data_IF_756117644252
#
_entry.id   IF_756117644252
#
_cell.length_a   1.000
_cell.length_b   1.000
_cell.length_c   1.000
_cell.angle_alpha   90.00
_cell.angle_beta   90.00
_cell.angle_gamma   90.00
#
_symmetry.space_group_name_H-M   'P 1'
#
loop_
_entity.id
_entity.type
_entity.pdbx_description
1 polymer ?
#
# COMPACT_ATOMS: atom_id res chain seq x y z
N UNK A 1 -9.98 20.20 10.23
CA UNK A 1 -10.31 18.72 9.95
C UNK A 1 -9.56 17.31 10.03
N UNK A 2 -9.24 16.53 10.79
CA UNK A 2 -8.35 15.29 11.50
C UNK A 2 -8.61 14.50 10.21
N UNK A 3 -7.88 14.67 9.46
CA UNK A 3 -7.79 13.50 7.95
C UNK A 3 -7.43 11.97 8.78
N UNK A 4 -7.72 10.90 7.99
CA UNK A 4 -8.18 9.61 8.30
C UNK A 4 -6.60 9.16 8.77
N UNK A 5 -6.69 8.96 9.68
CA UNK A 5 -5.35 8.96 10.53
C UNK A 5 -4.92 7.57 10.26
N UNK A 6 -3.49 7.04 9.69
CA UNK A 6 -3.66 5.44 9.75
C UNK A 6 -3.81 4.49 11.05
N UNK A 7 -4.97 4.13 11.68
CA UNK A 7 -4.79 3.58 12.99
C UNK A 7 -4.38 1.98 13.04
N UNK A 8 -3.72 1.58 14.32
CA UNK A 8 -2.81 0.34 14.74
C UNK A 8 -1.97 0.22 14.20
N UNK A 9 -1.31 -0.99 14.28
CA UNK A 9 0.15 -1.22 13.73
C UNK A 9 0.07 -1.80 12.24
N UNK A 10 1.39 -1.43 11.92
CA UNK A 10 1.70 -1.56 10.30
C UNK A 10 3.02 -2.69 10.51
N UNK A 11 2.56 -3.94 9.50
CA UNK A 11 3.98 -4.87 9.21
C UNK A 11 4.87 -4.33 8.34
N UNK A 12 4.80 -3.72 7.26
CA UNK A 12 5.07 -3.00 6.29
C UNK A 12 5.14 -1.77 5.75
N UNK A 13 5.70 -0.92 5.23
CA UNK A 13 5.08 0.00 4.22
C UNK A 13 6.69 0.58 3.43
N UNK A 14 5.88 0.74 2.40
CA UNK A 14 6.85 1.24 0.69
C UNK A 14 6.67 2.04 -0.05
N UNK A 15 7.40 2.83 -1.00
CA UNK A 15 7.11 3.70 -1.89
C UNK A 15 6.88 2.68 -3.35
N UNK A 16 5.99 3.37 -3.95
CA UNK A 16 5.51 2.08 -5.08
C UNK A 16 5.14 3.43 -6.36
N UNK A 17 6.37 3.64 -7.26
CA UNK A 17 6.60 4.53 -7.98
C UNK A 17 6.34 4.29 -9.74
N UNK A 18 5.66 5.11 -10.40
CA UNK A 18 5.79 4.79 -11.92
C UNK A 18 5.94 6.28 -12.39
N UNK A 19 6.70 6.64 -13.22
CA UNK A 19 7.19 8.27 -13.32
C UNK A 19 7.29 8.79 -12.24
N UNK A 20 6.22 10.18 -12.78
CA UNK A 20 6.44 10.90 -11.45
C UNK A 20 5.32 10.73 -10.06
N UNK A 21 4.19 9.85 -10.58
CA UNK A 21 2.78 9.13 -9.80
C UNK A 21 4.18 8.60 -8.87
N UNK A 22 3.70 8.55 -7.26
CA UNK A 22 4.36 8.18 -6.42
C UNK A 22 3.33 7.92 -4.95
N UNK A 23 3.43 6.69 -4.94
CA UNK A 23 2.23 6.12 -3.49
C UNK A 23 3.01 5.95 -2.66
N UNK A 24 2.70 6.01 -1.47
CA UNK A 24 3.07 4.91 -0.12
C UNK A 24 2.07 3.98 0.27
N UNK A 25 2.66 2.96 0.33
CA UNK A 25 1.80 1.45 0.65
C UNK A 25 2.56 1.37 2.14
N UNK A 26 1.35 0.88 2.75
CA UNK A 26 1.30 -0.13 4.31
C UNK A 26 0.10 -1.09 4.32
N UNK A 27 0.95 -2.03 4.62
CA UNK A 27 0.21 -3.41 4.69
C UNK A 27 0.51 -3.98 5.81
N UNK A 28 -1.08 -4.44 6.69
CA UNK A 28 -0.56 -5.09 8.16
C UNK A 28 -1.98 -5.88 8.09
N UNK A 29 -2.11 -6.61 9.23
CA UNK A 29 -2.94 -7.72 9.50
C UNK A 29 -4.51 -6.91 9.61
N UNK A 30 -4.60 -5.61 9.86
CA UNK A 30 -5.86 -4.58 9.97
C UNK A 30 -6.26 -4.24 7.95
N UNK A 31 -5.51 -4.71 7.49
CA UNK A 31 -5.91 -4.56 5.96
C UNK A 31 -4.93 -3.70 5.16
N UNK A 32 -5.09 -3.25 3.91
CA UNK A 32 -3.77 -2.11 3.18
C UNK A 32 -4.17 -1.20 2.95
N UNK A 33 -3.62 -0.06 2.46
CA UNK A 33 -4.17 1.82 2.82
C UNK A 33 -2.71 2.20 1.35
N UNK A 34 -3.29 3.11 1.00
CA UNK A 34 -2.09 3.98 0.20
C UNK A 34 -2.46 5.53 0.44
N UNK A 35 -1.01 6.02 0.74
CA UNK A 35 -1.04 7.34 0.61
C UNK A 35 -0.75 7.78 -0.43
N UNK A 36 -1.25 9.19 -1.07
CA UNK A 36 -0.27 10.17 -2.15
C UNK A 36 0.65 11.57 -1.77
N UNK A 37 0.53 11.46 -0.07
CA UNK A 37 1.01 12.83 0.41
C UNK A 37 2.14 12.44 1.60
N UNK A 38 3.29 11.43 1.28
CA UNK A 38 4.36 10.92 1.93
C UNK A 38 3.62 10.37 3.68
N UNK A 39 2.79 9.79 3.63
CA UNK A 39 2.01 9.27 4.96
C UNK A 39 1.05 10.49 5.53
N UNK A 40 1.07 11.23 5.24
CA UNK A 40 -0.23 12.06 6.01
C UNK A 40 -1.64 12.18 6.22
N UNK A 41 -1.96 11.45 4.81
CA UNK A 41 -3.17 10.81 4.82
C UNK A 41 -3.31 9.90 3.84
N UNK A 42 -4.52 8.46 4.46
CA UNK A 42 -4.36 7.37 4.24
C UNK A 42 -5.49 6.91 3.60
N UNK A 43 -5.80 6.18 2.90
CA UNK A 43 -6.91 5.66 2.42
C UNK A 43 -6.95 4.28 2.04
N UNK A 44 -8.06 3.49 2.19
CA UNK A 44 -8.09 1.82 2.20
C UNK A 44 -8.26 1.95 0.89
N UNK A 45 -7.33 0.43 0.74
CA UNK A 45 -7.09 -0.29 -0.35
C UNK A 45 -8.25 -1.46 -0.02
N UNK A 46 -7.83 -2.15 1.05
CA UNK A 46 -8.48 -3.25 1.19
C UNK A 46 -8.46 -3.83 2.57
N UNK A 47 -9.31 -4.42 2.95
CA UNK A 47 -9.66 -5.01 4.74
C UNK A 47 -8.98 -6.12 4.95
N UNK A 48 -8.42 -6.51 3.78
CA UNK A 48 -7.43 -8.01 3.62
C UNK A 48 -5.79 -7.89 4.27
N UNK A 49 -5.61 -9.04 5.25
CA UNK A 49 -3.98 -8.88 5.99
C UNK A 49 -3.22 -9.17 5.60
N UNK A 50 -1.97 -8.79 5.14
CA UNK A 50 -0.68 -8.97 4.54
C UNK A 50 0.29 -8.22 5.63
N UNK A 51 1.47 -9.09 5.44
CA UNK A 51 2.41 -9.05 6.65
C UNK A 51 3.84 -8.74 6.28
N UNK A 52 3.86 -9.06 4.63
CA UNK A 52 4.83 -8.27 4.05
C UNK A 52 4.84 -7.39 2.80
N UNK A 53 5.50 -6.50 2.33
CA UNK A 53 5.36 -5.87 1.04
C UNK A 53 6.81 -5.89 0.44
N UNK A 54 6.54 -5.67 -0.41
CA UNK A 54 8.22 -5.31 -1.26
C UNK A 54 8.02 -5.11 -2.70
N UNK A 55 8.50 -4.08 -3.51
CA UNK A 55 8.35 -3.77 -4.70
C UNK A 55 9.54 -3.71 -5.35
N UNK A 56 9.59 -3.72 -6.76
CA UNK A 56 10.54 -3.52 -7.91
C UNK A 56 9.75 -3.00 -9.05
N UNK A 57 9.94 -1.99 -9.39
CA UNK A 57 9.55 -1.17 -10.57
C UNK A 57 8.51 -0.69 -10.19
N UNK A 58 7.11 -0.88 -11.44
CA UNK A 58 6.43 -0.37 -10.77
C UNK A 58 5.03 -1.53 -10.34
N UNK A 59 5.37 -2.42 -10.00
CA UNK A 59 4.54 -3.31 -9.21
C UNK A 59 5.25 -3.88 -8.36
N UNK A 60 4.20 -4.04 -6.80
CA UNK A 60 4.72 -4.30 -5.89
C UNK A 60 4.38 -5.88 -5.24
N UNK A 61 4.22 -6.48 -4.35
CA UNK A 61 3.74 -8.14 -3.93
C UNK A 61 3.95 -7.67 -2.58
N UNK A 62 2.77 -8.62 -1.60
CA UNK A 62 2.48 -9.06 -0.35
C UNK A 62 2.16 -10.16 -0.01
N UNK A 63 2.56 -10.53 1.01
CA UNK A 63 2.14 -12.10 1.29
C UNK A 63 1.19 -12.16 2.94
N UNK A 64 0.68 -12.54 3.03
CA UNK A 64 -0.08 -12.97 4.35
C UNK A 64 -0.63 -14.48 4.82
N UNK A 65 -1.47 -14.47 5.51
CA UNK A 65 -1.73 -15.86 6.46
C UNK A 65 -2.16 -16.66 5.32
N UNK A 66 -1.78 -18.24 5.64
CA UNK A 66 -2.56 -19.17 5.06
C UNK A 66 -1.88 -18.97 3.51
N UNK A 67 -0.56 -18.66 2.89
CA UNK A 67 -0.17 -18.76 2.18
C UNK A 67 -0.53 -17.66 0.81
N UNK A 68 -1.58 -16.93 1.80
CA UNK A 68 -1.98 -15.53 0.72
C UNK A 68 -1.08 -14.78 -0.41
N UNK A 69 -1.21 -14.65 -1.61
CA UNK A 69 -0.41 -13.54 -1.91
C UNK A 69 -1.02 -12.61 -2.84
N UNK A 70 -0.86 -11.56 -3.00
CA UNK A 70 -1.67 -10.71 -3.36
C UNK A 70 -0.22 -9.45 -4.15
N UNK A 71 -0.33 -9.13 -5.84
CA UNK A 71 0.34 -8.04 -6.79
C UNK A 71 -0.56 -6.86 -6.52
N UNK A 72 0.15 -5.57 -6.55
CA UNK A 72 -0.21 -4.30 -7.18
C UNK A 72 0.46 -3.82 -8.57
N UNK A 73 0.12 -3.55 -9.24
CA UNK A 73 0.62 -2.83 -10.41
C UNK A 73 0.47 -0.97 -10.38
N UNK A 74 1.46 -0.75 -10.13
CA UNK A 74 0.73 1.25 -10.88
C UNK A 74 1.04 1.79 -12.07
N UNK A 75 -0.02 1.69 -12.65
CA UNK A 75 -0.50 2.01 -14.19
C UNK A 75 -0.72 3.51 -13.98
N UNK A 76 0.00 4.22 -15.18
CA UNK A 76 -0.44 5.59 -15.45
C UNK A 76 -1.66 5.58 -16.12
N UNK A 77 -2.38 6.21 -15.79
CA UNK A 77 -3.66 6.51 -16.90
C UNK A 77 -3.53 7.83 -18.13
N UNK A 78 -2.58 6.78 -18.79
CA UNK A 78 -2.82 7.71 -20.01
C UNK A 78 -4.23 7.72 -20.72
N UNK A 79 -4.72 9.18 -20.89
CA UNK A 79 -5.54 9.51 -21.77
C UNK A 79 -6.00 8.75 -22.98
#
# INVERSE_FOLDING_TARGET
>A
PAGAQQTGYRSCVRYLQNGEQKLLIAVGRAGCSFSTDDGLNWQLISETGFYTLDVFGNKAWAAGADGRVATLNLTTLTD
#
